data_IF_988594667175
#
_entry.id   IF_988594667175
#
_cell.length_a   1.000
_cell.length_b   1.000
_cell.length_c   1.000
_cell.angle_alpha   90.00
_cell.angle_beta   90.00
_cell.angle_gamma   90.00
#
_symmetry.space_group_name_H-M   'P 1'
#
loop_
_entity.id
_entity.type
_entity.pdbx_description
1 polymer ?
#
# COMPACT_ATOMS: atom_id res chain seq x y z
N UNK A 1 1.32 28.86 -6.78
CA UNK A 1 0.74 28.28 -6.76
C UNK A 1 -1.12 27.65 -7.01
N UNK A 2 -1.75 29.40 -6.46
CA UNK A 2 -2.94 29.39 -6.70
C UNK A 2 -3.41 29.64 -8.31
N UNK A 3 -2.17 30.36 -9.30
CA UNK A 3 -2.25 30.26 -10.42
C UNK A 3 -2.44 29.21 -11.39
N UNK A 4 -1.36 28.35 -10.65
CA UNK A 4 -1.36 27.21 -11.20
C UNK A 4 -2.69 25.91 -11.09
N UNK A 5 -3.24 26.42 -9.58
CA UNK A 5 -4.77 25.90 -9.87
C UNK A 5 -5.62 25.87 -10.50
N UNK A 6 -5.74 27.21 -10.64
CA UNK A 6 -6.72 27.78 -12.12
C UNK A 6 -6.43 27.75 -13.29
N UNK A 7 -5.53 28.37 -13.48
CA UNK A 7 -5.28 28.11 -15.15
C UNK A 7 -5.40 29.45 -16.08
N UNK A 8 -6.19 30.34 -15.68
CA UNK A 8 -6.95 31.52 -16.26
C UNK A 8 -5.90 31.90 -17.43
N UNK A 9 -4.90 32.04 -17.50
CA UNK A 9 -4.39 32.76 -18.94
C UNK A 9 -3.83 31.37 -19.76
N UNK A 10 -4.04 30.06 -19.59
CA UNK A 10 -3.95 29.02 -20.10
C UNK A 10 -4.64 28.84 -21.34
N UNK A 11 -4.43 28.15 -22.95
CA UNK A 11 -5.53 27.67 -23.80
C UNK A 11 -6.54 27.07 -23.12
N UNK A 12 -7.77 27.08 -23.23
CA UNK A 12 -8.85 26.44 -22.67
C UNK A 12 -8.33 24.72 -23.47
N UNK A 13 -8.44 24.05 -24.69
CA UNK A 13 -7.84 23.19 -24.69
C UNK A 13 -6.21 22.71 -25.08
N UNK A 14 -5.61 23.83 -24.41
CA UNK A 14 -3.87 23.09 -24.11
C UNK A 14 -3.99 23.20 -22.46
N UNK A 15 -4.62 23.25 -21.60
CA UNK A 15 -4.26 23.31 -20.42
C UNK A 15 -3.81 22.21 -19.91
N UNK A 16 -2.32 21.49 -18.72
CA UNK A 16 -2.04 20.79 -18.35
C UNK A 16 -3.08 20.11 -17.17
N UNK A 17 -2.59 18.23 -16.92
CA UNK A 17 -3.55 17.43 -15.80
C UNK A 17 -3.00 17.95 -14.67
N UNK A 18 -3.18 19.31 -14.03
CA UNK A 18 -2.69 19.82 -12.64
C UNK A 18 -3.67 20.49 -12.06
N UNK A 19 -3.84 20.61 -11.13
CA UNK A 19 -5.17 21.69 -10.48
C UNK A 19 -6.38 21.32 -10.59
N UNK A 20 -6.92 22.83 -11.07
CA UNK A 20 -8.72 22.74 -11.60
C UNK A 20 -8.86 21.83 -12.58
N UNK A 21 -8.34 21.38 -13.48
CA UNK A 21 -8.50 20.49 -15.35
C UNK A 21 -8.16 19.18 -14.34
N UNK A 22 -7.20 18.85 -13.25
CA UNK A 22 -6.66 17.62 -12.66
C UNK A 22 -7.88 17.24 -12.46
N UNK A 23 -8.34 17.86 -11.34
CA UNK A 23 -9.79 17.49 -10.48
C UNK A 23 -11.11 17.00 -11.54
N UNK A 24 -11.09 18.15 -12.00
CA UNK A 24 -12.53 17.50 -13.23
C UNK A 24 -12.68 16.40 -13.76
N UNK A 25 -10.87 16.43 -14.42
CA UNK A 25 -10.78 15.08 -14.97
C UNK A 25 -10.97 13.65 -14.09
N UNK A 26 -10.60 13.64 -12.93
CA UNK A 26 -10.64 12.74 -12.11
C UNK A 26 -11.96 12.64 -11.23
N UNK A 27 -13.39 13.33 -11.76
CA UNK A 27 -14.30 13.25 -11.36
C UNK A 27 -15.32 13.15 -12.96
N UNK A 28 -14.88 13.56 -13.68
CA UNK A 28 -15.76 13.16 -15.12
C UNK A 28 -14.81 11.93 -15.74
N UNK A 29 -15.57 11.30 -16.57
CA UNK A 29 -16.72 11.03 -16.87
C UNK A 29 -18.14 10.34 -15.76
N UNK A 30 -19.02 10.96 -16.00
CA UNK A 30 -20.04 10.32 -14.60
C UNK A 30 -20.83 9.56 -15.71
N UNK A 31 -20.88 8.32 -15.52
CA UNK A 31 -22.13 7.51 -16.03
C UNK A 31 -23.29 7.46 -15.07
N UNK A 32 -24.21 6.89 -15.72
CA UNK A 32 -25.42 6.47 -15.01
C UNK A 32 -25.39 4.96 -14.32
N UNK A 33 -26.14 4.25 -13.50
CA UNK A 33 -26.11 3.17 -12.98
C UNK A 33 -26.33 2.11 -14.15
N UNK A 34 -27.05 2.21 -15.17
CA UNK A 34 -27.62 1.53 -16.17
C UNK A 34 -26.45 1.74 -17.59
N UNK A 35 -25.57 2.88 -17.18
CA UNK A 35 -24.55 2.58 -18.34
C UNK A 35 -24.83 3.38 -19.71
N UNK A 36 -26.04 3.36 -19.70
CA UNK A 36 -26.76 3.90 -20.85
C UNK A 36 -26.66 5.74 -21.35
N UNK A 37 -26.20 6.32 -20.06
CA UNK A 37 -25.93 7.69 -20.32
C UNK A 37 -24.31 8.21 -19.64
N UNK A 38 -23.28 8.98 -20.24
CA UNK A 38 -22.55 9.63 -20.08
C UNK A 38 -22.19 10.86 -19.65
N UNK A 39 -22.00 11.67 -18.95
CA UNK A 39 -21.83 13.19 -18.72
C UNK A 39 -20.22 13.41 -18.64
N UNK A 40 -19.09 13.99 -19.88
CA UNK A 40 -17.72 14.42 -19.72
C UNK A 40 -18.06 15.68 -19.80
N UNK A 41 -16.52 15.83 -19.14
CA UNK A 41 -16.23 16.99 -19.02
C UNK A 41 -14.88 17.19 -20.22
N UNK A 42 -15.17 18.53 -20.80
CA UNK A 42 -14.28 19.57 -22.04
C UNK A 42 -13.68 20.23 -21.78
N UNK A 43 -14.18 21.41 -21.59
CA UNK A 43 -13.12 22.13 -20.61
C UNK A 43 -13.73 23.44 -19.45
N UNK A 44 -12.99 24.34 -19.12
CA UNK A 44 -13.73 25.05 -18.02
C UNK A 44 -13.09 26.35 -18.41
N UNK A 45 -13.74 28.09 -18.09
CA UNK A 45 -13.40 28.53 -17.74
C UNK A 45 -13.81 30.07 -17.39
N UNK A 46 -13.24 31.27 -17.04
CA UNK A 46 -13.61 31.98 -15.96
C UNK A 46 -14.10 33.39 -16.75
N UNK A 47 -15.25 33.93 -16.19
CA UNK A 47 -15.91 34.87 -16.82
C UNK A 47 -15.29 35.85 -16.18
N UNK A 48 -15.42 37.58 -16.43
CA UNK A 48 -14.68 38.39 -15.65
C UNK A 48 -15.33 38.52 -14.38
N UNK A 49 -14.30 39.13 -12.88
CA UNK A 49 -15.49 39.56 -11.81
C UNK A 49 -16.26 40.08 -12.04
N UNK A 50 -17.68 40.29 -11.28
CA UNK A 50 -18.56 41.34 -11.10
C UNK A 50 -18.20 42.76 -10.93
N UNK A 51 -17.28 42.77 -9.63
CA UNK A 51 -17.01 43.87 -9.17
C UNK A 51 -15.32 43.76 -8.61
N UNK A 52 -15.02 44.30 -8.81
CA UNK A 52 -13.30 44.69 -8.09
C UNK A 52 -12.80 44.29 -7.34
N UNK A 53 -11.88 44.30 -6.45
CA UNK A 53 -11.27 44.23 -5.23
C UNK A 53 -11.92 45.35 -4.41
N UNK A 54 -11.86 46.67 -4.30
CA UNK A 54 -11.96 47.53 -3.99
C UNK A 54 -13.90 47.75 -3.78
N UNK A 55 -14.41 47.65 -4.77
CA UNK A 55 -15.59 47.04 -4.58
C UNK A 55 -16.56 46.06 -3.53
N UNK A 56 -15.65 44.86 -3.65
CA UNK A 56 -15.93 43.84 -3.22
C UNK A 56 -15.83 44.28 -1.49
N UNK A 57 -14.83 45.16 -1.21
CA UNK A 57 -14.65 45.48 0.29
C UNK A 57 -15.82 46.51 0.46
N UNK A 58 -15.83 47.69 -0.02
CA UNK A 58 -16.99 48.34 0.33
C UNK A 58 -18.26 47.63 0.23
N UNK A 59 -18.87 47.11 -0.53
CA UNK A 59 -19.78 46.33 -0.50
C UNK A 59 -20.16 45.50 0.21
N UNK A 60 -18.98 44.42 1.30
CA UNK A 60 -19.07 43.68 1.63
C UNK A 60 -19.46 42.24 0.91
N UNK A 61 -19.01 42.28 -0.25
CA UNK A 61 -19.04 40.78 -1.21
C UNK A 61 -17.48 40.23 -0.99
N UNK A 62 -17.67 38.88 -2.07
CA UNK A 62 -16.58 38.06 -1.90
C UNK A 62 -15.94 38.51 -3.21
N UNK A 63 -14.95 38.60 -3.43
CA UNK A 63 -13.94 39.03 -5.17
C UNK A 63 -13.95 37.67 -5.81
N UNK A 64 -14.37 37.13 -6.25
CA UNK A 64 -14.97 36.18 -6.76
C UNK A 64 -15.29 36.01 -8.78
N UNK A 65 -14.73 34.72 -9.43
CA UNK A 65 -15.41 34.88 -11.10
C UNK A 65 -15.68 33.74 -11.21
N UNK A 66 -16.92 33.92 -12.01
CA UNK A 66 -18.07 32.86 -12.44
C UNK A 66 -17.13 31.98 -13.06
N UNK A 67 -17.54 30.58 -12.75
CA UNK A 67 -17.04 29.55 -13.38
C UNK A 67 -18.06 29.20 -14.44
N UNK A 68 -17.68 28.77 -14.82
CA UNK A 68 -18.37 27.62 -16.90
C UNK A 68 -17.59 26.40 -17.18
N UNK A 69 -18.36 25.55 -17.11
CA UNK A 69 -17.36 24.37 -17.30
C UNK A 69 -18.98 23.83 -18.43
N UNK A 70 -17.86 23.35 -19.39
CA UNK A 70 -18.57 22.90 -20.71
C UNK A 70 -18.43 21.37 -20.97
N UNK A 71 -19.37 20.82 -20.69
CA UNK A 71 -20.12 19.58 -20.13
C UNK A 71 -20.69 18.69 -21.46
N UNK A 72 -20.52 17.63 -21.72
CA UNK A 72 -21.03 16.78 -22.36
C UNK A 72 -21.98 15.76 -22.41
N UNK A 73 -22.97 15.79 -22.88
CA UNK A 73 -23.70 14.69 -22.43
C UNK A 73 -23.96 13.13 -23.57
N UNK A 74 -23.51 11.95 -23.23
CA UNK A 74 -23.69 11.14 -24.72
C UNK A 74 -25.04 10.03 -23.89
N UNK A 75 -25.41 10.29 -24.72
CA UNK A 75 -26.72 8.61 -24.69
C UNK A 75 -26.48 7.76 -25.49
N UNK A 76 -26.35 6.22 -24.97
CA UNK A 76 -26.09 5.64 -25.49
C UNK A 76 -27.13 4.73 -25.97
N UNK A 77 -27.52 4.18 -27.19
CA UNK A 77 -28.37 2.61 -27.39
C UNK A 77 -27.78 1.43 -27.06
N UNK A 78 -27.87 0.59 -26.26
CA UNK A 78 -27.42 -0.52 -26.20
C UNK A 78 -28.19 -1.77 -26.83
N UNK A 79 -27.18 -2.55 -27.58
CA UNK A 79 -27.84 -3.55 -28.36
C UNK A 79 -28.63 -4.86 -27.24
N UNK A 80 -29.70 -5.63 -27.37
CA UNK A 80 -30.20 -6.36 -26.58
C UNK A 80 -29.17 -7.60 -26.74
N UNK A 81 -28.45 -7.83 -27.86
CA UNK A 81 -28.41 -9.14 -28.54
C UNK A 81 -26.68 -9.44 -28.22
N UNK A 82 -25.82 -7.92 -28.51
CA UNK A 82 -24.43 -8.46 -28.72
C UNK A 82 -23.68 -7.01 -27.52
N UNK A 83 -24.64 -6.24 -26.49
CA UNK A 83 -24.48 -5.89 -26.02
C UNK A 83 -23.70 -4.42 -26.27
N UNK A 84 -23.54 -4.15 -27.35
CA UNK A 84 -22.73 -3.22 -28.20
C UNK A 84 -23.21 -1.60 -28.04
N UNK A 85 -22.73 -0.81 -27.59
CA UNK A 85 -22.92 0.45 -27.20
C UNK A 85 -22.70 1.72 -28.48
N UNK A 86 -23.97 1.88 -29.20
CA UNK A 86 -23.83 2.60 -30.49
C UNK A 86 -24.40 4.41 -29.59
N UNK A 87 -24.03 5.54 -30.12
CA UNK A 87 -23.96 6.96 -29.57
C UNK A 87 -25.53 7.40 -30.81
N UNK A 88 -26.59 7.62 -29.62
CA UNK A 88 -27.81 7.76 -29.90
C UNK A 88 -28.03 9.61 -29.91
N UNK A 89 -27.69 10.11 -28.90
CA UNK A 89 -27.35 11.81 -29.04
C UNK A 89 -25.96 12.56 -28.22
N UNK A 90 -25.78 13.06 -28.71
CA UNK A 90 -25.10 13.90 -28.05
C UNK A 90 -25.27 15.46 -27.95
N UNK A 91 -25.45 15.90 -27.01
CA UNK A 91 -25.32 17.33 -25.97
C UNK A 91 -24.88 18.07 -25.32
N UNK A 92 -24.18 18.75 -25.69
CA UNK A 92 -23.01 20.02 -25.50
C UNK A 92 -23.80 20.77 -24.68
N UNK A 93 -22.88 21.79 -23.82
CA UNK A 93 -23.59 23.05 -23.12
C UNK A 93 -22.71 23.71 -21.99
N UNK A 94 -22.71 24.89 -21.92
CA UNK A 94 -22.29 25.61 -20.76
C UNK A 94 -22.38 25.79 -19.48
N UNK A 95 -21.82 25.32 -18.50
CA UNK A 95 -22.74 25.35 -16.90
C UNK A 95 -22.33 26.18 -16.32
N UNK A 96 -22.74 26.48 -15.92
CA UNK A 96 -22.55 27.44 -14.39
C UNK A 96 -22.20 26.70 -13.43
N UNK A 97 -20.93 26.78 -13.15
CA UNK A 97 -20.67 25.79 -11.49
C UNK A 97 -20.41 26.82 -10.26
N UNK A 98 -20.92 27.52 -10.17
CA UNK A 98 -20.60 28.80 -9.14
C UNK A 98 -19.38 30.05 -9.06
N UNK A 99 -19.29 30.38 -8.39
CA UNK A 99 -17.97 31.35 -8.13
C UNK A 99 -16.95 30.95 -7.47
N UNK A 100 -15.47 31.06 -7.87
CA UNK A 100 -14.27 30.95 -7.20
C UNK A 100 -13.99 31.90 -6.99
N UNK A 101 -13.38 32.17 -5.88
CA UNK A 101 -12.34 32.92 -5.10
C UNK A 101 -11.54 33.40 -5.80
N UNK A 102 -11.13 34.91 -6.31
CA UNK A 102 -9.83 35.41 -6.55
C UNK A 102 -9.06 35.61 -6.18
N UNK A 103 -7.41 35.13 -5.98
CA UNK A 103 -6.18 36.33 -5.45
C UNK A 103 -5.84 37.48 -6.05
N UNK A 104 -6.41 38.25 -4.78
CA UNK A 104 -5.51 39.40 -5.39
C UNK A 104 -3.88 39.40 -5.46
N UNK A 105 -3.25 40.61 -5.76
CA UNK A 105 -2.08 41.09 -6.08
C UNK A 105 -1.01 40.95 -5.12
N UNK A 106 -1.60 40.92 -3.38
CA UNK A 106 -1.37 40.60 -2.36
C UNK A 106 -1.35 39.56 -1.78
N UNK A 107 -1.57 38.14 -2.65
CA UNK A 107 -1.60 37.09 -2.12
C UNK A 107 -2.79 37.01 -1.52
N UNK A 108 -3.83 37.75 -1.42
CA UNK A 108 -4.67 37.67 -0.37
C UNK A 108 -6.68 37.61 -0.91
N UNK A 109 -7.26 36.80 -0.28
CA UNK A 109 -8.59 36.83 -0.64
C UNK A 109 -9.42 37.67 0.32
N UNK A 110 -10.66 38.08 -0.73
CA UNK A 110 -11.50 39.22 -0.09
C UNK A 110 -12.53 38.70 -0.11
N UNK A 111 -12.92 38.18 1.12
CA UNK A 111 -14.15 37.06 1.54
C UNK A 111 -15.17 38.44 2.39
N UNK A 112 -16.51 38.36 1.78
CA UNK A 112 -17.45 38.97 2.54
C UNK A 112 -16.98 40.54 2.70
N UNK A 113 -16.11 41.11 2.17
CA UNK A 113 -15.59 42.15 2.34
C UNK A 113 -14.25 42.19 3.20
N UNK A 114 -14.06 41.38 3.73
CA UNK A 114 -12.69 41.24 4.77
C UNK A 114 -11.65 40.57 3.77
N UNK A 115 -10.80 40.93 4.07
CA UNK A 115 -9.28 40.44 3.23
C UNK A 115 -8.86 39.66 3.97
N UNK A 116 -8.13 38.54 3.75
CA UNK A 116 -8.18 37.52 4.70
C UNK A 116 -7.11 36.51 3.80
N UNK A 117 -6.38 35.58 4.42
CA UNK A 117 -5.04 34.51 4.02
C UNK A 117 -5.56 32.99 3.92
N UNK A 118 -5.04 32.66 2.93
CA UNK A 118 -5.23 30.74 3.46
C UNK A 118 -3.75 30.63 3.95
N UNK A 119 -3.26 30.24 5.00
CA UNK A 119 -2.10 29.79 5.83
C UNK A 119 -1.91 28.56 5.42
N UNK A 120 -0.51 28.38 4.80
CA UNK A 120 -0.37 27.12 3.87
C UNK A 120 0.41 25.77 5.46
N UNK A 121 -0.21 24.57 4.98
CA UNK A 121 0.00 23.69 5.98
C UNK A 121 1.25 22.99 5.85
N UNK A 122 1.19 22.42 6.96
CA UNK A 122 2.54 21.50 7.38
C UNK A 122 2.27 20.42 7.34
N UNK A 123 2.56 19.46 6.78
CA UNK A 123 1.80 17.91 6.99
C UNK A 123 2.91 16.74 6.79
N UNK A 124 2.82 15.80 7.20
CA UNK A 124 3.46 14.49 7.14
C UNK A 124 3.40 14.04 5.37
N UNK A 125 4.64 14.46 5.08
CA UNK A 125 4.28 14.00 3.35
C UNK A 125 4.23 12.24 3.44
N UNK A 126 3.20 12.41 2.02
CA UNK A 126 2.70 10.87 1.58
C UNK A 126 4.17 10.72 1.28
N UNK A 127 3.68 8.74 1.41
CA UNK A 127 5.01 8.07 1.88
C UNK A 127 5.21 6.32 2.80
N UNK A 128 6.07 5.94 2.98
CA UNK A 128 6.50 5.45 4.07
C UNK A 128 7.36 5.42 5.50
N UNK A 129 7.00 5.20 6.68
CA UNK A 129 7.68 5.21 7.52
C UNK A 129 8.09 4.80 8.55
N UNK A 130 9.34 4.23 8.62
CA UNK A 130 9.69 3.06 9.75
C UNK A 130 10.04 4.15 11.16
N UNK A 131 9.57 3.83 12.19
CA UNK A 131 9.60 4.38 13.72
C UNK A 131 9.56 3.02 14.44
N UNK A 132 10.00 3.21 15.78
CA UNK A 132 9.48 2.36 16.96
C UNK A 132 9.10 3.36 18.06
N UNK A 133 8.57 2.77 19.11
CA UNK A 133 7.81 3.54 20.33
C UNK A 133 8.92 4.15 21.50
N UNK A 134 10.49 3.83 21.54
CA UNK A 134 11.61 3.80 21.98
C UNK A 134 11.23 3.05 23.32
N UNK A 135 10.88 2.11 23.22
CA UNK A 135 11.03 0.99 24.39
C UNK A 135 9.51 1.50 25.62
N UNK A 136 8.86 2.51 25.25
CA UNK A 136 7.93 2.42 25.87
C UNK A 136 6.64 1.89 26.38
N UNK A 137 5.97 1.47 25.29
CA UNK A 137 4.93 0.67 25.24
C UNK A 137 4.67 -0.48 25.77
N UNK A 138 6.13 -1.60 26.15
CA UNK A 138 5.86 -2.27 27.28
C UNK A 138 7.18 -2.48 28.06
N UNK A 139 6.67 -2.60 29.46
CA UNK A 139 7.15 -2.71 30.53
C UNK A 139 8.99 -3.64 30.63
N UNK A 140 9.32 -3.72 29.74
CA UNK A 140 10.64 -4.42 28.94
C UNK A 140 11.74 -4.21 28.74
N UNK A 141 10.79 -3.11 28.59
CA UNK A 141 11.98 -1.51 27.41
C UNK A 141 12.25 -1.89 25.69
N UNK A 142 11.31 -2.91 25.42
CA UNK A 142 11.24 -3.37 24.10
C UNK A 142 11.28 -2.65 22.93
N UNK A 143 12.34 -2.29 22.06
CA UNK A 143 11.96 -1.85 21.04
C UNK A 143 10.45 -2.43 19.93
N UNK A 144 9.69 -1.54 19.94
CA UNK A 144 8.33 -2.34 19.10
C UNK A 144 8.58 -1.55 17.70
N UNK A 145 8.82 -2.07 16.12
CA UNK A 145 8.80 -1.45 15.25
C UNK A 145 8.01 -1.21 14.77
N UNK A 146 7.16 -0.16 13.71
CA UNK A 146 6.02 -0.08 13.22
C UNK A 146 6.62 0.60 12.07
N UNK A 147 5.67 0.58 10.60
CA UNK A 147 5.88 0.89 9.81
C UNK A 147 4.73 1.39 8.96
N UNK A 148 4.74 2.83 8.91
CA UNK A 148 3.06 3.33 8.29
C UNK A 148 3.60 3.68 7.22
N UNK A 149 2.56 3.35 6.02
CA UNK A 149 2.14 3.79 5.01
C UNK A 149 0.93 4.89 4.79
N UNK A 150 1.43 5.70 4.54
CA UNK A 150 0.66 7.10 4.56
C UNK A 150 0.30 7.42 2.98
N UNK A 151 -0.72 7.70 2.50
CA UNK A 151 -1.85 8.40 1.29
C UNK A 151 -1.64 9.63 1.35
N UNK A 152 -1.67 10.39 0.17
CA UNK A 152 -2.18 11.45 0.08
C UNK A 152 -3.46 11.73 0.02
N UNK A 153 -4.28 10.06 -0.35
CA UNK A 153 -5.78 10.62 -0.41
C UNK A 153 -6.04 8.96 -0.05
N UNK A 154 -6.29 8.08 0.94
CA UNK A 154 -7.36 7.09 0.92
C UNK A 154 -6.46 6.30 2.25
N UNK A 155 -6.95 5.33 2.26
CA UNK A 155 -6.46 4.03 3.78
C UNK A 155 -4.81 4.12 3.97
N UNK A 156 -4.62 4.27 5.79
CA UNK A 156 -3.84 3.97 6.07
C UNK A 156 -3.24 2.75 6.36
N UNK A 157 -2.70 2.41 6.20
CA UNK A 157 -1.26 0.85 6.50
C UNK A 157 -0.63 0.98 7.24
N UNK A 158 -0.74 0.50 8.88
CA UNK A 158 0.03 0.14 9.64
C UNK A 158 0.46 -1.08 10.11
N UNK A 159 2.05 -1.39 9.63
CA UNK A 159 2.65 -2.55 10.10
C UNK A 159 3.34 -2.61 11.34
N UNK A 160 2.82 -3.57 11.98
CA UNK A 160 3.81 -3.13 13.62
C UNK A 160 4.17 -4.43 14.08
N UNK A 161 5.46 -4.40 15.32
CA UNK A 161 5.89 -5.67 15.91
C UNK A 161 4.95 -5.64 17.17
N UNK A 162 4.45 -6.76 18.09
CA UNK A 162 3.96 -6.83 19.04
C UNK A 162 5.28 -7.25 20.34
N UNK A 163 5.06 -7.40 21.59
CA UNK A 163 5.54 -7.87 22.50
C UNK A 163 6.55 -9.02 22.34
N UNK A 164 5.60 -9.47 21.51
CA UNK A 164 5.98 -11.22 21.19
C UNK A 164 6.54 -11.17 19.76
N UNK A 165 7.02 -10.46 19.32
CA UNK A 165 7.65 -10.16 17.85
C UNK A 165 6.73 -11.28 16.69
N UNK A 166 5.66 -10.49 16.58
CA UNK A 166 4.42 -11.01 16.28
C UNK A 166 4.19 -9.82 15.30
N UNK A 167 4.13 -9.82 13.97
CA UNK A 167 3.95 -8.56 12.72
C UNK A 167 2.60 -8.84 12.99
N UNK A 168 1.99 -7.75 12.89
CA UNK A 168 0.38 -7.28 12.89
C UNK A 168 0.07 -6.50 11.83
N UNK A 169 -0.21 -6.12 10.85
CA UNK A 169 -1.29 -4.80 10.02
C UNK A 169 -2.22 -4.29 10.78
N UNK A 170 -2.63 -3.13 10.26
CA UNK A 170 -3.64 -2.57 10.77
C UNK A 170 -4.14 -1.77 9.69
N UNK A 171 -5.18 -1.52 9.71
CA UNK A 171 -5.93 -0.88 8.37
C UNK A 171 -6.89 0.39 9.14
N UNK A 172 -6.34 1.77 8.96
CA UNK A 172 -7.34 2.70 9.48
C UNK A 172 -7.51 3.09 10.69
N UNK A 173 -6.04 1.87 11.47
CA UNK A 173 -6.10 2.18 12.82
C UNK A 173 -7.28 0.82 13.18
N UNK A 174 -8.09 0.39 13.08
CA UNK A 174 -9.18 -0.78 13.34
C UNK A 174 -8.34 -1.57 13.90
N UNK A 175 -8.81 -2.54 14.36
CA UNK A 175 -8.46 -4.13 15.13
C UNK A 175 -7.15 -4.98 14.16
N UNK A 176 -6.29 -4.69 14.82
CA UNK A 176 -4.79 -5.80 14.07
C UNK A 176 -5.51 -6.75 13.63
N UNK A 177 -4.50 -7.22 12.45
CA UNK A 177 -4.66 -8.44 11.98
C UNK A 177 -3.11 -9.31 11.84
N UNK A 178 -2.65 -10.46 11.98
CA UNK A 178 -1.56 -11.31 11.08
C UNK A 178 -1.29 -10.33 10.13
N UNK A 179 0.26 -9.94 9.69
CA UNK A 179 0.69 -9.41 8.48
C UNK A 179 0.21 -10.34 7.62
N UNK A 180 0.47 -11.97 7.55
CA UNK A 180 0.05 -13.05 6.74
C UNK A 180 -0.90 -13.12 5.95
N UNK A 181 -2.35 -12.71 7.08
CA UNK A 181 -3.47 -12.56 6.90
C UNK A 181 -3.99 -11.50 5.28
N UNK A 182 -2.79 -10.71 5.46
CA UNK A 182 -2.89 -9.23 4.40
C UNK A 182 -2.18 -10.09 3.22
N UNK A 183 -0.79 -10.62 3.45
CA UNK A 183 -0.44 -11.72 2.19
C UNK A 183 -1.21 -12.44 1.91
N UNK A 184 -2.00 -13.70 2.75
CA UNK A 184 -3.05 -14.26 1.87
C UNK A 184 -3.87 -13.70 0.93
N UNK A 185 -4.88 -12.47 1.24
CA UNK A 185 -4.95 -11.38 1.08
C UNK A 185 -4.31 -11.09 -0.52
N UNK A 186 -3.37 -10.88 -0.88
CA UNK A 186 -2.54 -10.65 -2.22
C UNK A 186 -2.55 -11.95 -2.84
N UNK A 187 -2.82 -13.10 -2.60
CA UNK A 187 -2.95 -13.50 -3.02
C UNK A 187 -1.33 -14.82 -3.18
N UNK A 188 -0.98 -14.63 -1.74
CA UNK A 188 0.60 -15.49 -1.53
C UNK A 188 -0.10 -16.70 -0.58
N UNK A 189 0.41 -18.07 -1.04
CA UNK A 189 -0.13 -19.32 0.32
C UNK A 189 1.35 -18.98 0.83
N UNK A 190 1.47 -19.96 1.92
CA UNK A 190 2.13 -19.79 3.09
C UNK A 190 3.77 -20.32 2.83
N UNK A 191 3.48 -20.99 1.52
CA UNK A 191 5.21 -21.43 1.13
C UNK A 191 5.95 -20.28 -0.01
N UNK A 192 4.94 -19.68 -0.61
CA UNK A 192 4.72 -17.61 -1.25
C UNK A 192 5.96 -16.82 -0.34
N UNK A 193 4.74 -17.08 0.80
CA UNK A 193 5.20 -16.00 2.51
C UNK A 193 6.67 -16.35 2.60
N UNK A 194 7.06 -17.38 3.31
CA UNK A 194 7.99 -17.76 3.49
C UNK A 194 9.36 -17.70 2.75
N UNK A 195 8.84 -17.95 1.36
CA UNK A 195 10.01 -17.68 0.29
C UNK A 195 10.43 -16.17 -0.41
N UNK A 196 9.21 -15.52 0.21
CA UNK A 196 9.37 -14.03 0.04
C UNK A 196 10.44 -13.23 0.86
N UNK A 197 10.85 -14.34 2.45
CA UNK A 197 10.92 -13.64 3.48
C UNK A 197 12.35 -14.36 4.00
N UNK A 198 12.35 -15.56 3.71
CA UNK A 198 13.55 -16.08 4.14
C UNK A 198 14.16 -16.90 2.81
N UNK A 199 15.26 -17.58 2.73
CA UNK A 199 16.09 -18.06 1.44
C UNK A 199 16.22 -19.46 2.02
N UNK A 200 15.56 -20.29 1.18
CA UNK A 200 15.42 -21.65 0.86
C UNK A 200 17.04 -22.12 1.28
N UNK A 201 17.39 -23.50 1.85
CA UNK A 201 18.81 -24.30 1.90
C UNK A 201 18.43 -25.72 1.74
N UNK A 202 18.68 -26.01 1.01
CA UNK A 202 18.37 -27.54 1.05
C UNK A 202 19.40 -28.32 1.62
N UNK A 203 19.38 -29.30 2.36
CA UNK A 203 19.94 -29.76 3.26
C UNK A 203 19.63 -31.79 2.83
N UNK A 204 20.71 -32.33 2.19
CA UNK A 204 21.31 -33.58 1.57
C UNK A 204 21.59 -34.70 2.55
N UNK A 205 20.81 -35.83 2.62
CA UNK A 205 21.02 -36.70 3.65
C UNK A 205 21.83 -37.00 2.70
N UNK A 206 22.93 -37.37 3.80
CA UNK A 206 24.61 -38.46 3.65
C UNK A 206 24.47 -40.02 4.72
N UNK A 207 25.21 -40.55 4.45
CA UNK A 207 25.78 -41.98 5.46
C UNK A 207 25.44 -41.10 6.47
N UNK A 208 26.17 -40.27 7.14
CA UNK A 208 26.75 -39.89 8.22
C UNK A 208 26.06 -38.78 8.85
N UNK A 209 24.81 -38.10 7.93
CA UNK A 209 24.06 -36.88 8.46
C UNK A 209 23.66 -36.25 7.33
N UNK A 210 23.85 -34.84 7.59
CA UNK A 210 23.40 -34.21 6.39
C UNK A 210 24.47 -33.00 5.84
N UNK A 211 24.20 -33.50 4.99
CA UNK A 211 25.28 -32.18 4.33
C UNK A 211 24.93 -30.41 3.61
N UNK A 212 25.33 -29.83 4.15
CA UNK A 212 24.70 -27.92 4.35
C UNK A 212 25.96 -27.54 3.80
N UNK A 213 25.49 -26.48 2.63
CA UNK A 213 26.16 -25.61 2.43
C UNK A 213 26.70 -24.68 3.22
N UNK A 214 28.15 -24.68 3.00
CA UNK A 214 28.88 -23.88 4.09
C UNK A 214 28.98 -22.22 3.36
N UNK A 215 28.58 -20.75 3.89
CA UNK A 215 28.75 -19.31 3.82
C UNK A 215 29.25 -18.67 4.22
N UNK A 216 30.41 -18.25 4.51
CA UNK A 216 30.98 -16.93 5.77
C UNK A 216 30.08 -16.47 5.90
N UNK A 217 29.47 -15.81 5.21
CA UNK A 217 28.30 -14.32 6.09
C UNK A 217 26.90 -15.40 6.47
N UNK A 218 26.82 -16.60 6.23
CA UNK A 218 25.64 -17.33 6.88
C UNK A 218 26.33 -17.90 8.43
N UNK A 219 27.59 -18.17 8.64
CA UNK A 219 27.95 -18.98 9.70
C UNK A 219 28.78 -17.94 10.48
N UNK A 220 28.21 -16.50 10.47
CA UNK A 220 29.20 -15.80 10.79
C UNK A 220 29.06 -15.60 12.58
N UNK A 221 29.46 -15.54 13.60
CA UNK A 221 28.52 -15.90 14.84
C UNK A 221 28.07 -17.00 15.18
N UNK A 222 28.35 -17.70 14.53
CA UNK A 222 27.33 -19.15 14.61
C UNK A 222 28.34 -19.80 15.61
N UNK A 223 27.61 -20.46 16.96
CA UNK A 223 27.84 -20.51 18.29
C UNK A 223 27.66 -22.26 18.28
N UNK A 224 28.45 -23.67 18.22
CA UNK A 224 27.79 -24.73 17.77
C UNK A 224 27.73 -25.27 19.65
N UNK A 225 26.87 -26.37 19.39
CA UNK A 225 26.75 -27.76 20.57
C UNK A 225 27.44 -28.28 20.38
N UNK A 226 27.53 -29.01 18.90
CA UNK A 226 28.50 -30.26 18.24
C UNK A 226 29.98 -29.51 17.59
N UNK A 227 30.40 -30.69 17.63
CA UNK A 227 32.26 -30.02 16.59
C UNK A 227 31.38 -29.42 15.36
N UNK A 228 31.82 -28.98 14.60
CA UNK A 228 32.08 -27.95 13.33
C UNK A 228 32.55 -29.53 12.20
N UNK A 229 32.03 -30.17 11.42
CA UNK A 229 32.77 -31.29 10.41
C UNK A 229 32.73 -30.67 8.82
N UNK A 230 33.83 -30.82 8.40
CA UNK A 230 33.91 -30.42 7.03
C UNK A 230 32.94 -32.15 6.25
N UNK A 231 32.28 -32.20 5.13
CA UNK A 231 31.36 -32.50 5.18
C UNK A 231 32.05 -33.48 4.13
N UNK A 232 33.40 -33.11 3.09
CA UNK A 232 34.02 -33.76 2.24
C UNK A 232 35.11 -34.76 3.23
N UNK A 233 35.38 -33.88 4.20
CA UNK A 233 37.06 -34.26 4.45
C UNK A 233 37.03 -35.62 5.76
N UNK A 234 36.00 -35.09 6.20
CA UNK A 234 35.32 -35.39 7.58
C UNK A 234 36.28 -34.83 8.74
N UNK A 235 36.98 -33.88 8.69
CA UNK A 235 37.51 -33.12 9.66
C UNK A 235 37.13 -31.86 9.88
N UNK A 236 37.39 -31.99 11.76
CA UNK A 236 36.90 -31.07 12.52
C UNK A 236 37.09 -29.78 12.20
N UNK A 237 36.49 -28.68 11.96
CA UNK A 237 37.18 -27.29 11.56
C UNK A 237 36.90 -26.46 12.97
N UNK A 238 35.73 -26.79 13.81
CA UNK A 238 35.38 -25.92 14.86
C UNK A 238 35.23 -26.79 16.26
N UNK A 239 35.71 -26.76 17.05
CA UNK A 239 35.89 -27.54 18.26
C UNK A 239 33.89 -27.00 18.45
N UNK A 240 33.66 -27.82 19.52
CA UNK A 240 32.04 -27.53 20.36
C UNK A 240 31.99 -26.32 21.20
N UNK A 241 31.25 -26.03 21.34
CA UNK A 241 31.40 -24.74 22.22
C UNK A 241 31.53 -23.69 21.94
N UNK A 242 32.87 -23.37 20.74
CA UNK A 242 33.52 -22.41 20.31
C UNK A 242 32.60 -21.46 19.38
N UNK A 243 32.65 -19.51 19.45
CA UNK A 243 31.90 -19.30 18.53
C UNK A 243 32.65 -19.47 17.00
N UNK A 244 32.42 -18.93 16.05
CA UNK A 244 32.90 -18.98 14.68
C UNK A 244 32.98 -17.36 14.39
N UNK A 245 34.23 -16.75 14.19
CA UNK A 245 34.49 -15.16 13.97
C UNK A 245 33.89 -15.01 13.03
N UNK A 246 34.11 -14.01 12.12
CA UNK A 246 34.11 -13.50 10.84
C UNK A 246 34.97 -14.06 10.52
N UNK A 247 36.08 -13.51 10.75
CA UNK A 247 37.64 -13.94 10.30
C UNK A 247 37.82 -15.11 9.86
N UNK A 248 37.24 -16.11 10.97
CA UNK A 248 37.82 -17.79 10.97
C UNK A 248 36.77 -18.37 9.95
N UNK A 249 35.55 -17.56 9.51
CA UNK A 249 34.16 -18.03 8.89
C UNK A 249 35.21 -17.60 7.32
N UNK A 250 35.61 -16.53 6.98
CA UNK A 250 36.26 -16.07 5.80
C UNK A 250 37.45 -16.96 5.24
N UNK A 251 38.10 -17.44 6.41
CA UNK A 251 39.18 -18.22 6.07
C UNK A 251 39.08 -19.73 5.87
N UNK A 252 38.35 -20.25 6.44
CA UNK A 252 37.33 -21.58 5.95
C UNK A 252 36.87 -21.35 4.65
N UNK A 253 35.97 -19.94 4.04
CA UNK A 253 35.77 -20.13 2.96
C UNK A 253 36.86 -19.98 1.84
N UNK A 254 37.83 -19.45 2.11
CA UNK A 254 39.11 -19.31 1.26
C UNK A 254 39.60 -20.69 1.29
N UNK A 255 39.76 -21.60 2.44
CA UNK A 255 40.95 -22.64 2.27
C UNK A 255 39.99 -23.84 1.24
N UNK A 256 38.76 -23.40 0.57
CA UNK A 256 38.10 -24.05 -0.21
C UNK A 256 36.94 -24.95 0.54
N UNK A 257 36.43 -24.69 1.77
CA UNK A 257 35.43 -25.49 2.74
C UNK A 257 33.98 -25.20 1.86
N UNK A 258 33.72 -25.81 1.20
CA UNK A 258 32.30 -25.90 0.67
C UNK A 258 30.74 -26.27 1.21
N UNK A 259 31.03 -27.63 2.10
CA UNK A 259 29.69 -28.02 2.74
C UNK A 259 30.57 -28.38 4.41
N UNK A 260 29.19 -28.05 5.56
CA UNK A 260 29.39 -29.21 6.60
C UNK A 260 28.51 -29.93 6.59
N UNK A 261 28.62 -30.96 7.71
CA UNK A 261 27.67 -32.29 7.87
C UNK A 261 27.20 -31.43 8.98
N UNK A 262 26.05 -31.99 9.06
CA UNK A 262 25.22 -31.60 10.45
C UNK A 262 24.58 -32.87 10.88
N UNK A 263 23.96 -33.28 12.17
CA UNK A 263 23.24 -34.38 12.70
C UNK A 263 22.45 -34.20 12.83
N UNK A 264 21.35 -35.25 12.90
CA UNK A 264 19.92 -34.89 13.37
C UNK A 264 19.40 -34.31 14.40
N UNK A 265 19.68 -34.32 15.77
CA UNK A 265 19.60 -33.01 16.63
C UNK A 265 20.21 -31.96 15.76
N UNK A 266 20.94 -31.04 15.12
CA UNK A 266 21.26 -30.22 15.18
C UNK A 266 20.31 -29.90 13.95
N UNK A 267 19.54 -30.28 13.52
CA UNK A 267 18.17 -29.94 12.30
C UNK A 267 17.18 -29.78 13.24
N UNK A 268 16.81 -30.37 14.31
CA UNK A 268 15.73 -29.82 15.43
C UNK A 268 15.65 -28.38 15.26
N UNK A 269 14.52 -28.19 15.60
CA UNK A 269 14.48 -26.29 15.52
C UNK A 269 14.54 -25.65 14.69
N UNK A 270 15.05 -25.67 13.39
CA UNK A 270 14.79 -25.34 12.10
C UNK A 270 13.32 -25.43 11.56
N UNK A 271 13.24 -24.76 10.26
CA UNK A 271 11.97 -25.04 9.77
C UNK A 271 11.55 -25.44 8.16
N UNK A 272 10.63 -26.05 8.01
CA UNK A 272 10.81 -26.31 6.65
C UNK A 272 10.26 -25.10 5.24
N UNK A 273 10.84 -25.08 4.14
CA UNK A 273 10.76 -24.24 3.40
C UNK A 273 9.51 -24.32 2.51
N UNK A 274 9.48 -25.83 2.21
CA UNK A 274 8.24 -25.83 1.20
C UNK A 274 7.41 -27.42 2.23
N UNK A 275 6.34 -27.82 1.10
CA UNK A 275 5.47 -28.39 1.67
C UNK A 275 6.34 -29.96 1.33
N UNK A 276 6.21 -30.73 2.48
CA UNK A 276 6.67 -32.22 1.86
C UNK A 276 5.91 -33.43 1.45
N UNK A 277 5.62 -33.39 0.34
CA UNK A 277 4.60 -33.96 -0.14
C UNK A 277 4.67 -35.70 -0.57
N UNK A 278 3.63 -36.57 -0.85
CA UNK A 278 4.52 -37.95 -1.03
C UNK A 278 3.94 -37.59 -2.46
N UNK A 279 5.05 -37.83 -3.40
CA UNK A 279 4.72 -38.33 -5.17
C UNK A 279 4.19 -38.94 -5.52
N UNK A 280 3.55 -40.10 -5.11
CA UNK A 280 2.83 -41.26 -5.20
C UNK A 280 1.11 -41.14 -4.81
N UNK A 281 0.81 -40.51 -3.62
CA UNK A 281 -0.01 -40.13 -2.77
C UNK A 281 -1.09 -38.83 -3.38
N UNK A 282 -0.13 -37.82 -3.36
CA UNK A 282 -0.23 -36.32 -2.68
C UNK A 282 -0.44 -36.09 -1.29
N UNK A 283 -0.40 -37.16 -0.87
CA UNK A 283 -0.52 -37.00 0.74
C UNK A 283 0.61 -35.60 1.25
N UNK A 284 0.50 -34.87 1.93
CA UNK A 284 0.92 -33.94 2.30
C UNK A 284 1.85 -34.58 4.37
N UNK A 285 3.11 -34.53 4.37
CA UNK A 285 3.75 -35.23 5.21
C UNK A 285 3.90 -34.03 6.62
N UNK A 286 4.32 -32.72 5.70
CA UNK A 286 4.90 -31.60 6.59
C UNK A 286 5.02 -30.43 5.92
N UNK A 287 4.06 -29.32 6.05
CA UNK A 287 3.88 -28.02 5.60
C UNK A 287 4.65 -27.33 5.77
N UNK A 288 4.84 -26.21 4.99
CA UNK A 288 6.20 -25.22 5.17
C UNK A 288 5.90 -24.46 6.24
N UNK A 289 6.87 -23.95 6.92
CA UNK A 289 6.86 -23.19 8.25
C UNK A 289 6.88 -24.08 9.14
N UNK A 290 6.64 -25.39 9.15
CA UNK A 290 6.33 -26.39 10.35
C UNK A 290 7.84 -26.60 10.91
N UNK A 291 7.86 -26.18 12.29
CA UNK A 291 9.21 -26.87 13.32
C UNK A 291 9.47 -28.57 12.91
N UNK A 292 10.98 -28.72 12.59
CA UNK A 292 11.46 -29.78 12.94
C UNK A 292 11.74 -30.51 14.15
N UNK A 293 10.84 -31.29 14.60
CA UNK A 293 10.84 -31.81 15.81
C UNK A 293 12.10 -33.84 15.38
N UNK A 294 12.00 -33.96 16.55
CA UNK A 294 12.23 -35.84 16.55
C UNK A 294 11.59 -36.67 15.61
N UNK A 295 10.40 -36.12 15.86
CA UNK A 295 9.16 -37.06 15.54
C UNK A 295 8.79 -37.02 14.37
N UNK A 296 9.17 -35.85 13.54
CA UNK A 296 9.13 -35.43 12.37
C UNK A 296 10.37 -35.83 11.09
N UNK A 297 11.33 -35.78 11.92
CA UNK A 297 12.46 -35.98 10.92
C UNK A 297 12.70 -37.34 11.39
N UNK A 298 12.09 -38.45 12.20
CA UNK A 298 11.69 -39.74 12.34
C UNK A 298 10.77 -39.97 11.03
N UNK A 299 9.66 -39.78 11.21
CA UNK A 299 8.84 -39.52 10.00
C UNK A 299 9.65 -39.41 8.26
N UNK A 300 9.98 -38.33 8.51
CA UNK A 300 10.47 -38.36 6.93
C UNK A 300 12.16 -39.14 6.60
N UNK A 301 12.76 -39.93 7.62
CA UNK A 301 14.00 -40.50 7.49
C UNK A 301 13.02 -42.05 6.75
N UNK A 302 11.60 -42.50 7.93
CA UNK A 302 11.38 -43.79 7.70
C UNK A 302 10.78 -43.37 5.63
N UNK A 303 10.69 -42.68 5.26
CA UNK A 303 9.86 -42.22 4.00
C UNK A 303 10.45 -41.61 2.92
N UNK A 304 11.92 -41.48 3.15
CA UNK A 304 13.45 -41.61 2.45
C UNK A 304 13.46 -40.80 2.02
N UNK A 305 13.35 -39.91 2.60
CA UNK A 305 13.54 -38.47 1.73
C UNK A 305 14.60 -37.79 1.73
N UNK A 306 15.69 -37.58 0.66
CA UNK A 306 16.99 -37.12 0.38
C UNK A 306 17.22 -35.65 0.52
N UNK A 307 16.46 -35.03 0.49
CA UNK A 307 16.81 -33.16 0.47
C UNK A 307 15.67 -32.80 1.44
N UNK A 308 16.13 -32.02 2.30
CA UNK A 308 15.14 -31.07 3.37
C UNK A 308 15.73 -29.93 2.93
N UNK A 309 14.06 -29.33 2.17
CA UNK A 309 14.50 -27.98 2.15
C UNK A 309 14.22 -27.01 3.33
N UNK A 310 14.98 -26.66 4.02
CA UNK A 310 14.79 -25.25 5.22
C UNK A 310 14.81 -24.05 5.29
N UNK A 311 14.45 -23.37 5.80
CA UNK A 311 14.39 -22.15 5.88
C UNK A 311 16.41 -21.39 6.36
N UNK A 312 16.33 -20.12 5.85
CA UNK A 312 17.57 -19.68 6.50
C UNK A 312 17.11 -18.68 7.63
N UNK A 313 17.18 -19.44 8.70
CA UNK A 313 16.68 -18.73 9.96
C UNK A 313 17.71 -18.91 11.28
N UNK A 314 18.96 -18.14 11.46
CA UNK A 314 20.03 -18.08 12.42
C UNK A 314 19.09 -17.85 14.21
N UNK A 315 18.04 -16.92 13.96
CA UNK A 315 17.96 -16.23 15.28
C UNK A 315 18.58 -15.02 15.95
N UNK A 316 20.03 -15.13 15.08
CA UNK A 316 20.88 -13.85 15.35
C UNK A 316 20.71 -12.78 14.28
N UNK A 317 20.90 -13.07 12.97
CA UNK A 317 20.62 -12.06 12.08
C UNK A 317 19.62 -12.41 11.06
N UNK A 318 18.67 -13.41 11.17
CA UNK A 318 17.50 -13.45 10.34
C UNK A 318 16.28 -14.29 11.29
N UNK A 319 15.54 -13.27 12.08
CA UNK A 319 14.86 -13.71 12.83
C UNK A 319 13.30 -14.21 12.48
N UNK A 320 12.79 -15.68 13.41
CA UNK A 320 11.92 -15.78 12.78
C UNK A 320 10.85 -15.53 12.39
N UNK A 321 10.55 -13.83 12.58
CA UNK A 321 9.02 -13.53 12.77
C UNK A 321 8.02 -13.65 11.93
N UNK A 322 8.19 -13.44 10.49
CA UNK A 322 7.25 -13.55 9.77
C UNK A 322 6.83 -15.61 9.95
N UNK A 323 7.73 -16.42 9.99
CA UNK A 323 7.17 -17.80 10.39
C UNK A 323 6.54 -18.17 10.85
N UNK A 324 6.96 -17.08 12.33
CA UNK A 324 6.07 -16.98 13.54
C UNK A 324 4.47 -16.68 13.51
N UNK A 325 4.56 -15.60 12.89
CA UNK A 325 3.32 -15.01 12.46
C UNK A 325 2.48 -15.86 12.28
N UNK A 326 2.65 -16.49 10.79
CA UNK A 326 2.50 -17.56 9.94
C UNK A 326 1.94 -18.84 11.00
N UNK A 327 2.42 -19.03 11.71
CA UNK A 327 2.33 -20.35 13.08
C UNK A 327 1.19 -19.70 13.27
N UNK A 328 1.35 -18.33 13.60
CA UNK A 328 0.07 -17.78 14.61
C UNK A 328 -1.10 -17.29 13.71
N UNK A 329 -1.17 -17.10 12.92
CA UNK A 329 -2.66 -17.23 11.81
C UNK A 329 -3.46 -18.11 11.75
N UNK A 330 -4.78 -17.71 11.94
CA UNK A 330 -5.83 -18.86 11.84
C UNK A 330 -6.43 -18.73 10.61
N UNK A 331 -6.10 -18.01 9.69
CA UNK A 331 -6.01 -17.68 8.36
C UNK A 331 -5.09 -18.54 7.58
N UNK A 332 -5.59 -19.80 6.84
CA UNK A 332 -5.12 -20.26 5.51
C UNK A 332 -5.07 -20.32 4.07
N UNK A 333 -6.25 -19.59 3.84
CA UNK A 333 -6.07 -19.47 2.47
C UNK A 333 -6.38 -17.78 2.27
N UNK A 334 -6.87 -17.50 1.10
CA UNK A 334 -7.00 -16.46 0.33
C UNK A 334 -8.59 -15.87 1.02
N UNK A 335 -9.73 -16.57 0.53
CA UNK A 335 -11.06 -16.41 1.22
C UNK A 335 -10.93 -16.10 2.59
N UNK A 336 -10.73 -17.12 3.50
CA UNK A 336 -10.34 -16.62 5.04
C UNK A 336 -9.66 -15.40 5.12
N UNK A 337 -8.90 -14.97 4.52
CA UNK A 337 -8.01 -13.31 4.72
C UNK A 337 -8.94 -12.59 4.32
N UNK A 338 -9.80 -12.69 3.22
CA UNK A 338 -10.09 -11.56 2.77
C UNK A 338 -11.54 -11.17 3.33
N UNK A 339 -12.57 -12.46 4.18
CA UNK A 339 -13.63 -12.61 5.18
C UNK A 339 -12.99 -11.79 6.57
N UNK A 340 -11.97 -12.26 6.57
CA UNK A 340 -11.44 -11.84 7.99
C UNK A 340 -11.21 -10.13 8.20
N UNK A 341 -10.42 -9.57 6.97
CA UNK A 341 -10.18 -8.07 6.73
C UNK A 341 -11.60 -7.50 6.80
N UNK A 342 -12.50 -7.93 5.44
CA UNK A 342 -14.01 -7.42 5.65
C UNK A 342 -14.38 -7.48 7.05
N UNK A 343 -14.53 -8.39 8.05
CA UNK A 343 -15.47 -8.22 9.26
C UNK A 343 -14.33 -7.28 10.00
N UNK A 344 -13.40 -6.83 9.94
CA UNK A 344 -12.67 -5.83 10.79
C UNK A 344 -13.25 -4.70 9.95
N UNK A 345 -12.99 -4.26 8.75
CA UNK A 345 -13.39 -3.24 8.36
C UNK A 345 -14.67 -2.36 8.65
N UNK A 346 -15.90 -3.47 8.31
CA UNK A 346 -17.40 -3.67 8.51
C UNK A 346 -17.81 -4.46 9.27
N UNK A 347 -17.60 -4.21 10.92
CA UNK A 347 -18.06 -5.26 12.05
C UNK A 347 -19.60 -5.40 12.01
N UNK A 348 -20.21 -6.46 12.16
CA UNK A 348 -21.76 -6.83 12.00
C UNK A 348 -22.18 -6.80 10.71
N UNK A 349 -21.34 -6.65 9.44
CA UNK A 349 -22.53 -7.21 8.37
C UNK A 349 -21.62 -8.94 7.91
N UNK A 350 -22.63 -9.60 7.23
CA UNK A 350 -22.29 -10.79 6.98
C UNK A 350 -21.72 -10.79 5.47
N UNK A 351 -20.21 -11.37 5.49
CA UNK A 351 -19.29 -11.02 4.55
C UNK A 351 -19.52 -12.24 3.17
N UNK A 352 -19.60 -11.58 1.87
CA UNK A 352 -19.41 -12.50 0.72
C UNK A 352 -17.99 -12.18 -0.04
N UNK A 353 -17.68 -13.42 -0.76
CA UNK A 353 -16.75 -13.70 -0.99
C UNK A 353 -16.07 -12.12 -2.23
N UNK A 354 -17.60 -11.99 -3.14
CA UNK A 354 -17.38 -10.71 -3.83
C UNK A 354 -16.97 -9.61 -3.58
N UNK A 355 -18.22 -9.20 -2.27
CA UNK A 355 -17.98 -7.81 -1.18
C UNK A 355 -16.45 -7.83 -0.76
N UNK A 356 -15.91 -9.14 -0.13
CA UNK A 356 -14.74 -9.13 0.59
C UNK A 356 -13.76 -8.60 -0.15
N UNK A 357 -13.87 -9.30 -1.60
CA UNK A 357 -12.49 -8.83 -2.86
C UNK A 357 -12.58 -7.40 -3.11
N UNK A 358 -13.87 -6.93 -3.47
CA UNK A 358 -14.47 -5.28 -4.32
C UNK A 358 -13.79 -4.62 -3.14
N UNK A 359 -13.91 -4.97 -1.87
CA UNK A 359 -13.58 -3.72 -0.72
C UNK A 359 -12.07 -4.09 -0.21
N UNK A 360 -11.31 -4.95 -0.50
CA UNK A 360 -9.92 -5.47 -0.39
C UNK A 360 -9.23 -4.54 -1.45
N UNK A 361 -9.71 -4.94 -2.83
CA UNK A 361 -9.69 -3.93 -4.07
C UNK A 361 -9.28 -2.93 -3.51
N UNK A 362 -10.82 -2.17 -3.43
CA UNK A 362 -10.63 -0.70 -3.08
C UNK A 362 -9.94 0.25 -2.13
N UNK A 363 -9.33 -0.63 -1.31
CA UNK A 363 -8.47 0.14 0.32
C UNK A 363 -7.41 0.72 -0.46
N UNK A 364 -6.74 -0.24 -1.44
CA UNK A 364 -5.16 0.24 -1.64
C UNK A 364 -5.00 0.17 -3.34
N UNK A 365 -5.57 -0.59 -3.97
CA UNK A 365 -5.50 -0.63 -5.21
C UNK A 365 -6.47 -0.29 -6.39
N UNK A 366 -7.31 1.06 -6.06
CA UNK A 366 -8.28 1.71 -6.91
C UNK A 366 -7.15 2.77 -6.89
N UNK A 367 -7.15 3.43 -7.76
CA UNK A 367 -6.92 4.82 -8.17
C UNK A 367 -7.87 5.59 -7.84
N UNK A 368 -9.12 5.50 -8.30
CA UNK A 368 -10.30 6.42 -7.46
C UNK A 368 -10.51 6.73 -6.21
N UNK A 369 -9.81 5.57 -5.07
CA UNK A 369 -9.84 5.71 -4.05
C UNK A 369 -8.76 5.96 -2.99
N UNK A 370 -7.59 5.28 -3.93
CA UNK A 370 -6.43 5.34 -3.22
C UNK A 370 -5.39 6.02 -3.79
N UNK A 371 -4.61 7.21 -3.11
CA UNK A 371 -3.40 8.06 -4.38
C UNK A 371 -2.52 8.34 -3.27
N UNK A 372 -1.43 8.21 -3.99
CA UNK A 372 0.12 7.90 -2.80
C UNK A 372 0.54 9.74 -3.47
N UNK A 373 -0.11 10.11 -4.37
CA UNK A 373 0.77 10.82 -5.25
C UNK A 373 1.80 10.93 -5.95
N UNK A 374 2.46 11.68 -6.68
CA UNK A 374 4.08 11.51 -7.31
C UNK A 374 4.92 11.29 -6.21
N UNK A 375 4.60 12.24 -5.66
CA UNK A 375 5.48 12.74 -3.92
C UNK A 375 5.62 11.62 -2.86
N UNK A 376 4.49 10.91 -2.88
CA UNK A 376 4.31 9.92 -2.35
C UNK A 376 5.06 8.13 -2.48
N UNK A 377 4.57 8.53 -4.38
CA UNK A 377 5.50 7.12 -5.06
C UNK A 377 6.95 7.34 -4.80
N UNK A 378 7.30 8.77 -5.45
CA UNK A 378 8.92 8.70 -5.56
C UNK A 378 9.56 8.60 -4.05
N UNK A 379 9.11 9.38 -2.93
CA UNK A 379 9.56 8.55 -1.46
C UNK A 379 9.45 7.73 -0.97
N UNK A 380 8.66 6.67 -1.25
CA UNK A 380 8.31 5.26 -1.30
C UNK A 380 9.15 4.01 -1.88
N UNK A 381 9.19 4.80 -3.40
CA UNK A 381 10.67 4.28 -4.14
C UNK A 381 11.78 4.45 -3.84
N UNK A 382 12.00 5.39 -3.57
CA UNK A 382 13.36 6.27 -3.12
C UNK A 382 13.70 5.28 -1.53
N UNK A 383 12.48 5.28 -0.79
CA UNK A 383 12.88 4.63 0.82
C UNK A 383 13.37 2.88 0.42
N UNK A 384 12.48 2.19 -0.20
CA UNK A 384 12.27 1.03 -0.36
C UNK A 384 12.97 0.31 -1.57
N UNK A 385 13.92 1.38 -2.29
CA UNK A 385 14.48 0.86 -3.28
C UNK A 385 14.32 0.13 -4.78
N UNK A 386 12.57 0.93 -4.87
CA UNK A 386 11.57 0.45 -5.46
C UNK A 386 12.13 1.55 -7.03
N UNK A 387 11.49 0.88 -8.32
CA UNK A 387 11.62 1.28 -9.47
C UNK A 387 10.35 1.52 -10.45
N UNK A 388 9.57 1.69 -9.51
CA UNK A 388 7.75 2.07 -10.12
C UNK A 388 7.52 3.36 -10.75
N UNK A 389 6.92 3.16 -11.82
CA UNK A 389 6.88 4.80 -12.54
C UNK A 389 6.10 5.71 -11.54
N UNK A 390 6.34 6.71 -11.49
CA UNK A 390 6.05 8.10 -10.48
C UNK A 390 4.34 8.46 -11.08
N UNK A 391 4.20 7.44 -12.51
CA UNK A 391 2.69 8.19 -12.62
C UNK A 391 1.62 7.05 -11.83
N UNK A 392 2.08 5.62 -11.46
CA UNK A 392 2.11 4.72 -10.46
C UNK A 392 1.61 4.98 -9.13
N UNK A 393 0.30 5.40 -8.96
CA UNK A 393 -0.31 6.47 -7.55
C UNK A 393 -1.00 4.96 -6.71
N UNK A 394 -1.23 4.53 -6.71
CA UNK A 394 -1.58 3.30 -5.93
C UNK A 394 -0.47 2.12 -5.67
N UNK A 395 -0.82 1.60 -4.45
CA UNK A 395 0.18 0.68 -3.76
C UNK A 395 -0.28 -0.75 -5.12
N UNK A 396 0.96 -1.23 -4.80
CA UNK A 396 1.30 -2.87 -5.79
C UNK A 396 1.40 -3.72 -4.45
N UNK A 397 1.34 -4.70 -4.84
CA UNK A 397 1.77 -6.28 -4.31
C UNK A 397 3.39 -5.90 -3.57
N UNK A 398 3.84 -5.72 -4.41
CA UNK A 398 5.54 -5.57 -4.27
C UNK A 398 6.01 -4.54 -3.14
N UNK A 399 5.13 -3.26 -3.32
CA UNK A 399 4.87 -1.97 -2.38
C UNK A 399 4.97 -2.30 -0.98
N UNK A 400 4.08 -3.64 -0.65
CA UNK A 400 3.60 -3.86 0.71
C UNK A 400 4.41 -4.69 1.06
N UNK A 401 5.04 -5.99 0.20
CA UNK A 401 5.65 -7.02 0.68
C UNK A 401 7.52 -5.77 1.09
N UNK A 402 7.84 -5.03 0.35
CA UNK A 402 8.69 -4.58 0.50
C UNK A 402 8.68 -3.30 1.59
N UNK A 403 7.91 -3.10 2.11
CA UNK A 403 7.85 -2.41 3.09
C UNK A 403 7.49 -3.75 4.56
N UNK A 404 7.18 -4.65 4.45
CA UNK A 404 6.91 -5.55 5.40
C UNK A 404 8.62 -6.31 5.86
N UNK A 405 9.29 -6.60 4.43
CA UNK A 405 10.94 -7.22 4.98
C UNK A 405 11.28 -5.84 4.90
N UNK A 406 11.36 -4.62 4.64
CA UNK A 406 12.20 -3.92 5.53
C UNK A 406 12.02 -3.43 6.87
N UNK A 407 10.66 -3.61 7.26
CA UNK A 407 10.36 -3.32 8.55
C UNK A 407 11.03 -4.55 9.38
N UNK A 408 11.17 -5.95 8.71
CA UNK A 408 11.80 -7.36 9.44
C UNK A 408 13.09 -7.06 9.34
N UNK A 409 13.87 -6.49 8.35
CA UNK A 409 15.04 -6.04 8.11
C UNK A 409 16.25 -4.82 9.62
N UNK A 410 14.70 -3.84 9.88
CA UNK A 410 15.13 -2.92 10.78
C UNK A 410 15.22 -3.73 11.89
N UNK A 411 14.15 -4.85 12.27
CA UNK A 411 14.21 -5.36 13.51
C UNK A 411 15.18 -6.33 13.94
N UNK A 412 15.86 -7.05 13.04
CA UNK A 412 17.18 -7.75 12.72
C UNK A 412 18.37 -6.87 13.08
N UNK A 413 18.24 -5.57 12.82
CA UNK A 413 19.63 -4.63 12.86
C UNK A 413 20.00 -3.96 11.78
N UNK A 414 19.39 -4.24 10.89
CA UNK A 414 19.52 -3.45 9.30
C UNK A 414 18.86 -2.09 8.81
N UNK A 415 19.92 -1.33 8.95
CA UNK A 415 18.84 0.26 8.28
C UNK A 415 18.86 1.05 9.51
N UNK A 416 18.12 1.77 9.43
CA UNK A 416 17.69 2.88 10.53
C UNK A 416 16.00 2.81 9.94
N UNK A 417 15.69 3.72 11.62
CA UNK A 417 14.58 4.35 11.31
C UNK A 417 14.83 5.45 10.66
N UNK A 418 13.19 6.24 10.21
CA UNK A 418 12.96 7.54 9.65
C UNK A 418 12.63 8.79 11.08
N UNK A 419 13.70 9.69 11.01
CA UNK A 419 13.21 11.07 11.66
C UNK A 419 11.75 11.58 11.12
N UNK A 420 10.87 11.77 11.91
CA UNK A 420 9.33 11.67 11.35
C UNK A 420 9.61 13.87 11.34
N UNK A 421 9.98 14.00 12.26
CA UNK A 421 10.35 15.69 12.79
C UNK A 421 11.13 16.32 11.38
N UNK A 422 11.95 15.49 10.96
CA UNK A 422 12.89 16.27 9.89
C UNK A 422 12.14 17.02 8.84
N UNK A 423 12.78 17.91 8.06
CA UNK A 423 11.98 18.83 7.38
C UNK A 423 11.94 18.24 5.88
N UNK A 424 12.61 17.16 5.60
CA UNK A 424 13.17 16.16 4.39
C UNK A 424 11.30 15.30 4.69
N UNK A 425 10.85 15.17 5.68
CA UNK A 425 9.89 13.87 5.83
C UNK A 425 8.23 14.82 6.14
N UNK A 426 8.79 16.06 6.11
CA UNK A 426 7.25 16.99 6.10
C UNK A 426 7.14 17.98 4.82
N UNK A 427 6.25 18.05 4.47
CA UNK A 427 5.68 18.31 3.26
C UNK A 427 5.00 19.63 3.45
N UNK A 428 5.01 20.83 2.76
CA UNK A 428 3.78 22.27 2.77
C UNK A 428 3.18 21.83 1.63
N UNK A 429 1.72 22.07 2.40
CA UNK A 429 0.58 22.18 0.94
C UNK A 429 0.60 23.21 1.47
N UNK A 430 0.60 24.39 -0.10
CA UNK A 430 0.40 25.86 -0.66
C UNK A 430 -1.19 25.85 -1.00
N UNK A 431 -1.91 27.23 -1.35
CA UNK A 431 -2.86 27.77 -1.15
C UNK A 431 -4.29 27.09 -2.17
N UNK A 432 -3.32 26.58 -3.56
CA UNK A 432 -3.58 25.93 -4.70
C UNK A 432 -3.79 24.82 -4.51
N UNK A 433 -3.23 23.86 -3.64
CA UNK A 433 -3.50 22.57 -3.38
C UNK A 433 -4.38 22.40 -2.41
N UNK A 434 -4.41 23.21 -1.72
CA UNK A 434 -5.87 22.83 -0.17
C UNK A 434 -6.72 23.36 -0.58
N UNK A 435 -6.98 24.29 -1.67
CA UNK A 435 -7.97 25.09 -2.44
C UNK A 435 -8.88 23.50 -3.36
N UNK A 436 -7.90 22.75 -4.36
CA UNK A 436 -7.90 21.70 -5.02
C UNK A 436 -8.51 20.70 -4.54
N UNK A 437 -7.90 20.33 -3.20
CA UNK A 437 -8.42 19.11 -2.33
C UNK A 437 -9.89 19.44 -1.78
N UNK A 438 -10.36 20.61 -1.31
CA UNK A 438 -11.63 21.11 -1.04
C UNK A 438 -12.62 21.36 -2.40
N UNK A 439 -12.06 21.52 -3.40
CA UNK A 439 -13.06 21.09 -4.46
C UNK A 439 -12.96 19.83 -5.12
N UNK A 440 -12.14 18.99 -5.04
CA UNK A 440 -12.45 17.78 -5.24
C UNK A 440 -13.41 16.94 -4.12
N UNK A 441 -13.51 17.46 -3.17
CA UNK A 441 -14.76 16.85 -2.29
C UNK A 441 -16.37 17.59 -2.40
N UNK A 442 -15.98 18.45 -2.86
CA UNK A 442 -17.12 19.67 -3.29
C UNK A 442 -17.99 18.55 -4.93
N UNK A 443 -17.20 18.41 -5.55
CA UNK A 443 -17.28 17.78 -7.04
C UNK A 443 -17.74 15.91 -6.35
N UNK A 444 -16.89 15.44 -5.52
CA UNK A 444 -17.71 14.29 -5.38
C UNK A 444 -18.67 13.78 -5.00
N UNK A 445 -19.10 15.03 -3.71
CA UNK A 445 -20.71 15.14 -3.67
C UNK A 445 -21.55 15.05 -4.43
N UNK A 446 -21.05 16.25 -5.57
CA UNK A 446 -21.97 16.58 -6.64
C UNK A 446 -22.25 15.36 -7.74
N UNK A 447 -21.15 14.84 -7.98
CA UNK A 447 -21.06 13.59 -8.60
C UNK A 447 -22.27 12.67 -8.11
N UNK A 448 -22.23 12.27 -6.75
CA UNK A 448 -23.17 11.68 -6.37
C UNK A 448 -25.03 12.12 -6.97
N UNK A 449 -25.20 12.98 -6.73
CA UNK A 449 -26.14 13.44 -6.78
C UNK A 449 -26.64 13.80 -8.49
N UNK A 450 -25.49 14.26 -9.53
CA UNK A 450 -25.90 13.68 -10.91
C UNK A 450 -25.82 12.40 -10.82
N UNK A 451 -25.38 11.49 -10.57
CA UNK A 451 -26.09 9.72 -10.74
C UNK A 451 -27.42 9.73 -10.24
N UNK A 452 -27.69 10.14 -9.14
CA UNK A 452 -28.94 10.05 -8.81
C UNK A 452 -30.31 10.33 -10.28
N UNK A 453 -29.93 11.61 -10.08
CA UNK A 453 -30.70 12.61 -11.19
C UNK A 453 -30.78 11.42 -12.59
N UNK A 454 -29.50 11.38 -12.91
CA UNK A 454 -29.40 10.34 -14.37
C UNK A 454 -30.15 8.90 -14.50
N UNK A 455 -30.08 8.64 -12.93
CA UNK A 455 -31.23 7.30 -13.17
C UNK A 455 -32.76 7.77 -12.58
N UNK A 456 -33.40 8.85 -12.15
CA UNK A 456 -34.09 8.77 -12.24
C UNK A 456 -35.26 9.79 -12.96
N UNK A 457 -34.20 10.60 -13.95
CA UNK A 457 -34.79 11.47 -15.14
C UNK A 457 -35.18 10.84 -16.60
N UNK A 458 -35.43 11.36 -17.22
CA UNK A 458 -36.20 11.05 -18.85
C UNK A 458 -34.83 11.83 -19.72
N UNK A 459 -33.33 10.57 -19.42
CA UNK A 459 -32.26 10.79 -20.18
C UNK A 459 -32.69 11.46 -21.96
N UNK A 460 -33.76 11.32 -22.34
CA UNK A 460 -33.17 11.98 -23.81
C UNK A 460 -33.95 13.07 -23.88
N UNK A 461 -33.96 13.26 -23.07
CA UNK A 461 -35.37 14.93 -22.84
C UNK A 461 -34.42 15.46 -21.96
N UNK A 462 -33.65 15.55 -21.41
CA UNK A 462 -32.65 16.09 -20.42
C UNK A 462 -31.20 16.75 -21.12
N UNK A 463 -30.81 18.23 -20.54
CA UNK A 463 -29.64 18.95 -21.11
C UNK A 463 -28.79 19.10 -19.47
N UNK A 464 -27.40 18.89 -19.93
CA UNK A 464 -26.37 18.76 -19.23
C UNK A 464 -26.74 19.98 -17.47
N UNK A 465 -27.61 21.05 -18.11
CA UNK A 465 -27.42 21.93 -17.04
C UNK A 465 -28.45 21.41 -16.00
N UNK A 466 -29.46 20.76 -16.41
CA UNK A 466 -30.36 20.34 -15.70
C UNK A 466 -30.00 19.33 -14.63
N UNK A 467 -29.45 18.21 -15.01
CA UNK A 467 -28.43 17.38 -14.20
C UNK A 467 -27.66 17.74 -13.00
N UNK A 468 -27.10 19.25 -13.17
CA UNK A 468 -25.85 20.08 -12.88
C UNK A 468 -26.62 20.34 -10.66
N UNK A 469 -26.17 20.68 -9.89
CA UNK A 469 -26.38 21.34 -8.87
C UNK A 469 -25.30 21.54 -8.27
N UNK A 470 -24.62 23.16 -8.28
CA UNK A 470 -23.61 23.24 -7.74
C UNK A 470 -22.84 24.03 -6.53
N UNK A 471 -24.28 23.69 -5.55
CA UNK A 471 -24.27 24.06 -4.62
C UNK A 471 -23.02 23.13 -3.60
N UNK A 472 -22.72 21.86 -3.59
CA UNK A 472 -22.21 21.19 -3.12
C UNK A 472 -20.62 21.73 -3.20
N UNK A 473 -20.08 21.98 -4.56
CA UNK A 473 -19.02 22.39 -4.79
C UNK A 473 -18.81 23.94 -4.46
N UNK A 474 -19.92 25.02 -4.67
CA UNK A 474 -20.05 26.18 -4.08
C UNK A 474 -19.66 26.10 -1.82
N UNK A 475 -20.71 25.03 -1.83
CA UNK A 475 -20.30 24.83 -0.24
C UNK A 475 -19.05 24.43 0.31
N UNK A 476 -17.86 23.59 -0.27
CA UNK A 476 -16.41 23.12 0.23
C UNK A 476 -15.74 23.99 -0.40
N UNK A 477 -15.83 24.89 -1.16
CA UNK A 477 -15.02 26.02 -1.09
C UNK A 477 -15.01 27.16 -0.05
N UNK A 478 -16.62 27.02 0.34
CA UNK A 478 -16.71 27.83 1.60
C UNK A 478 -15.84 27.99 2.87
N UNK A 479 -15.97 26.86 3.12
CA UNK A 479 -15.27 25.88 4.20
C UNK A 479 -14.28 25.95 4.36
#
# INVERSE_FOLDING_TARGET
SYDQFLMVDEPEGGRPDEGLQAVFRSVFPISDFSGTSMLEFVRYEFEPPKYDVDECRQRGMTFAAPLKVTLRLIVFDIDEETGAKSVKDIKEQDVYMGDIPLMTMNGTFVVNGTERVIVSQMHRSPGVFFDHDKGKTHSSGKLLFAARVIPYRGSWLDIEFDAKDIVFARIDRRRKLPVTSLMYALGLDGEQILSTFYKKITYKRTKDGWRVPFDANRFRGYSTVNDLIDADTGKVVLEAGKKLTVRQARQLQEKGLKALRMSDEELVGNYLAEDLVNPKTGEIYAEAGEEITEKSLKVLNEQGYKDLPLLDIDHVNVGAYIRNTLSADKNMTREDALFDIYRVMRPGEPPTLDSAQAMFQSLFFDAERYDLSAVGRVKMNMRLELDAPDTHRTLRKEDILAVIKTLVDLRDGKGEIDDIDHLGNRRVRSVGELMENQYRIGLLRMERAIKERMSSVDIDTVMPQDLINAKPAAAAVRE
#
